data_IF_016612689014
#
_entry.id   IF_016612689014
#
_cell.length_a   1.000
_cell.length_b   1.000
_cell.length_c   1.000
_cell.angle_alpha   90.00
_cell.angle_beta   90.00
_cell.angle_gamma   90.00
#
_symmetry.space_group_name_H-M   'P 1'
#
loop_
_entity.id
_entity.type
_entity.pdbx_description
1 polymer ?
#
# COMPACT_ATOMS: atom_id res chain seq x y z
N UNK A 1 36.03 -20.20 2.30
CA UNK A 1 35.64 -20.84 3.80
C UNK A 1 33.96 -21.56 3.93
N UNK A 2 33.76 -22.55 4.15
CA UNK A 2 33.01 -23.02 4.97
C UNK A 2 32.15 -22.42 5.96
N UNK A 3 31.86 -21.30 6.31
CA UNK A 3 31.19 -20.99 7.60
C UNK A 3 30.05 -22.09 8.13
N UNK A 4 30.73 -23.51 8.89
CA UNK A 4 30.15 -24.40 9.63
C UNK A 4 28.97 -23.90 10.64
N UNK A 5 27.62 -23.24 10.37
CA UNK A 5 26.76 -22.57 10.95
C UNK A 5 25.96 -23.65 11.84
N UNK A 6 26.42 -23.94 13.33
CA UNK A 6 26.02 -24.31 14.28
C UNK A 6 24.98 -23.58 14.53
N UNK A 7 23.25 -24.14 15.14
CA UNK A 7 22.40 -23.22 15.28
C UNK A 7 22.22 -23.06 16.58
N UNK A 8 23.17 -22.13 17.73
CA UNK A 8 23.02 -22.01 18.89
C UNK A 8 21.80 -21.58 19.41
N UNK A 9 21.60 -22.03 20.63
CA UNK A 9 20.43 -22.10 21.66
C UNK A 9 19.61 -21.07 21.31
N UNK A 10 18.29 -21.17 20.85
CA UNK A 10 17.44 -20.21 20.58
C UNK A 10 16.75 -19.87 22.25
N UNK A 11 17.33 -19.06 23.32
CA UNK A 11 16.57 -18.68 24.28
C UNK A 11 16.86 -17.33 24.28
N UNK A 12 16.99 -16.14 23.51
CA UNK A 12 16.84 -14.59 23.97
C UNK A 12 16.32 -14.37 25.06
N UNK A 13 17.10 -13.93 25.93
CA UNK A 13 16.53 -13.21 27.18
C UNK A 13 15.12 -12.26 26.54
N UNK A 14 14.12 -12.51 27.04
CA UNK A 14 12.80 -12.27 26.55
C UNK A 14 11.69 -11.54 27.75
N UNK A 15 11.90 -10.18 28.19
CA UNK A 15 10.75 -9.24 28.88
C UNK A 15 10.23 -9.15 28.42
N UNK A 16 8.89 -9.59 29.09
CA UNK A 16 7.34 -8.93 28.59
C UNK A 16 6.79 -8.04 29.77
N UNK A 17 6.79 -6.46 29.27
CA UNK A 17 6.08 -5.76 30.21
C UNK A 17 4.64 -4.94 29.37
N UNK A 18 4.26 -4.64 30.48
CA UNK A 18 2.67 -3.59 29.94
C UNK A 18 2.71 -2.78 28.81
N UNK A 19 3.82 -2.32 28.24
CA UNK A 19 4.62 -1.34 27.14
C UNK A 19 4.84 -2.08 26.00
N UNK A 20 5.87 -3.50 26.14
CA UNK A 20 6.10 -4.26 25.14
C UNK A 20 6.88 -4.92 25.48
N UNK A 21 7.37 -5.79 24.23
CA UNK A 21 8.19 -7.06 24.68
C UNK A 21 9.33 -6.91 24.54
N UNK A 22 10.60 -6.79 25.51
CA UNK A 22 12.52 -7.07 25.31
C UNK A 22 12.52 -7.98 24.91
N UNK A 23 13.41 -8.18 23.89
CA UNK A 23 14.21 -9.57 23.62
C UNK A 23 15.59 -8.76 23.01
N UNK A 24 16.93 -9.62 23.02
CA UNK A 24 17.61 -9.47 23.03
C UNK A 24 18.11 -10.28 21.31
N UNK A 25 18.01 -9.25 20.06
CA UNK A 25 18.23 -10.15 18.72
C UNK A 25 19.48 -10.90 18.71
N UNK A 26 19.73 -12.02 18.43
CA UNK A 26 21.03 -12.36 18.08
C UNK A 26 21.58 -12.34 16.33
N UNK A 27 22.29 -11.34 16.29
CA UNK A 27 22.30 -10.61 15.20
C UNK A 27 23.37 -11.00 14.28
N UNK A 28 23.75 -12.11 14.76
CA UNK A 28 25.24 -12.64 14.34
C UNK A 28 24.57 -14.01 13.57
N UNK A 29 23.39 -14.39 13.91
CA UNK A 29 22.61 -15.49 13.11
C UNK A 29 21.62 -14.61 11.84
N UNK A 30 20.93 -13.09 11.93
CA UNK A 30 20.88 -12.83 11.31
C UNK A 30 21.65 -12.33 10.02
N UNK A 31 22.91 -11.65 10.76
CA UNK A 31 24.08 -11.11 9.88
C UNK A 31 24.45 -11.93 8.73
N UNK A 32 24.90 -13.49 9.39
CA UNK A 32 25.51 -14.53 8.36
C UNK A 32 24.50 -14.89 7.37
N UNK A 33 23.40 -15.09 7.81
CA UNK A 33 22.44 -15.35 6.73
C UNK A 33 21.70 -14.46 5.66
N UNK A 34 21.51 -13.34 6.34
CA UNK A 34 21.38 -12.57 4.91
C UNK A 34 22.24 -11.85 4.05
N UNK A 35 23.88 -12.07 4.68
CA UNK A 35 24.72 -12.04 3.74
C UNK A 35 24.90 -13.20 2.74
N UNK A 36 25.10 -14.31 3.42
CA UNK A 36 25.53 -15.86 2.36
C UNK A 36 24.04 -15.17 1.38
N UNK A 37 22.61 -15.16 1.80
CA UNK A 37 21.69 -14.79 1.00
C UNK A 37 21.26 -13.75 0.05
N UNK A 38 22.31 -13.10 0.55
CA UNK A 38 23.02 -11.98 -0.50
C UNK A 38 23.69 -12.60 -1.59
N UNK A 39 24.87 -12.93 -1.67
CA UNK A 39 25.67 -13.69 -2.08
C UNK A 39 25.14 -14.41 -3.47
N UNK A 40 24.36 -15.39 -2.76
CA UNK A 40 23.55 -16.62 -3.38
C UNK A 40 22.73 -15.48 -4.47
N UNK A 41 22.12 -14.45 -4.31
CA UNK A 41 22.00 -13.40 -5.53
C UNK A 41 22.07 -12.83 -6.20
N UNK A 42 23.39 -12.19 -5.95
CA UNK A 42 24.56 -11.44 -6.27
C UNK A 42 25.47 -12.32 -7.53
N UNK A 43 25.33 -13.74 -7.06
CA UNK A 43 25.95 -14.76 -7.79
C UNK A 43 25.05 -15.30 -8.85
N UNK A 44 23.32 -14.72 -9.16
CA UNK A 44 22.83 -15.29 -9.55
C UNK A 44 21.79 -17.11 -9.73
N UNK A 45 21.99 -17.47 -8.07
CA UNK A 45 21.24 -18.49 -7.60
C UNK A 45 20.11 -18.68 -6.16
N UNK A 46 19.48 -17.43 -6.89
CA UNK A 46 18.10 -17.18 -6.23
C UNK A 46 17.47 -18.79 -5.43
N UNK A 47 17.46 -19.58 -5.62
CA UNK A 47 17.58 -20.63 -5.12
C UNK A 47 18.36 -21.36 -3.84
N UNK A 48 19.36 -20.85 -3.24
CA UNK A 48 20.27 -20.36 -2.29
C UNK A 48 19.63 -19.95 -1.16
N UNK A 49 19.30 -18.69 -1.41
CA UNK A 49 18.24 -17.73 -0.85
C UNK A 49 17.30 -18.30 0.48
N UNK A 50 16.23 -18.91 -0.86
CA UNK A 50 15.23 -19.56 -0.48
C UNK A 50 15.05 -20.79 0.67
N UNK A 51 15.75 -21.38 0.57
CA UNK A 51 16.41 -22.38 1.23
C UNK A 51 17.15 -22.34 2.71
N UNK A 52 17.95 -21.06 2.75
CA UNK A 52 18.71 -20.84 3.61
C UNK A 52 17.18 -19.78 4.75
N UNK A 53 16.30 -19.29 3.85
CA UNK A 53 15.11 -18.66 4.84
C UNK A 53 14.16 -19.61 5.39
N UNK A 54 13.77 -20.98 4.58
CA UNK A 54 13.38 -22.32 5.20
C UNK A 54 13.87 -23.01 5.97
N UNK A 55 15.10 -22.80 5.97
CA UNK A 55 15.90 -23.80 7.32
C UNK A 55 15.79 -22.68 8.31
N UNK A 56 15.91 -21.44 8.44
CA UNK A 56 15.95 -20.53 9.59
C UNK A 56 13.41 -20.82 9.74
N UNK A 57 12.99 -20.49 9.08
CA UNK A 57 11.36 -20.69 9.37
C UNK A 57 11.34 -22.22 10.21
N UNK A 58 12.04 -23.02 9.52
CA UNK A 58 12.28 -23.80 10.09
C UNK A 58 12.78 -24.26 11.73
N UNK A 59 13.64 -23.99 11.90
CA UNK A 59 14.64 -23.59 13.23
C UNK A 59 13.38 -22.73 13.87
N UNK A 60 12.62 -22.10 13.60
CA UNK A 60 11.18 -21.46 14.78
C UNK A 60 10.40 -22.41 14.68
N UNK A 61 10.38 -23.64 14.51
CA UNK A 61 8.94 -23.91 14.62
C UNK A 61 8.63 -24.34 15.73
N UNK A 62 9.14 -24.55 16.65
CA UNK A 62 9.34 -24.86 18.22
C UNK A 62 8.80 -23.45 18.95
N UNK A 63 8.36 -22.25 18.73
CA UNK A 63 8.82 -21.13 19.64
C UNK A 63 7.29 -21.31 20.48
N UNK A 64 7.64 -21.15 21.79
CA UNK A 64 6.21 -21.23 22.23
C UNK A 64 6.64 -19.25 22.95
N UNK A 65 5.28 -18.51 22.82
CA UNK A 65 4.89 -17.83 23.84
C UNK A 65 5.53 -15.92 23.13
N UNK A 66 4.19 -15.64 23.47
CA UNK A 66 3.72 -13.84 22.90
C UNK A 66 5.58 -13.26 22.32
N UNK A 67 6.39 -13.15 23.31
CA UNK A 67 7.64 -12.41 22.72
C UNK A 67 8.50 -12.89 21.93
N UNK A 68 8.51 -14.55 22.21
CA UNK A 68 9.43 -15.41 20.90
C UNK A 68 8.52 -15.17 19.32
N UNK A 69 7.00 -15.33 19.52
CA UNK A 69 6.05 -15.31 18.12
C UNK A 69 7.03 -13.65 17.30
N UNK A 70 6.27 -12.14 18.27
CA UNK A 70 7.15 -11.33 18.26
C UNK A 70 8.05 -11.36 17.36
N UNK A 71 9.03 -11.80 18.28
CA UNK A 71 10.92 -11.73 17.48
C UNK A 71 10.89 -12.42 16.52
N UNK A 72 9.63 -13.72 16.15
CA UNK A 72 10.26 -14.36 14.65
C UNK A 72 9.39 -13.60 13.38
N UNK A 73 8.05 -12.87 14.08
CA UNK A 73 7.94 -11.92 13.00
C UNK A 73 8.35 -11.29 12.44
N UNK A 74 9.08 -9.96 13.34
CA UNK A 74 10.10 -9.07 13.07
C UNK A 74 10.88 -9.41 12.19
N UNK A 75 11.58 -10.63 12.98
CA UNK A 75 13.15 -11.65 12.00
C UNK A 75 12.75 -11.67 10.83
N UNK A 76 11.88 -12.00 10.54
CA UNK A 76 11.23 -12.34 9.11
C UNK A 76 10.87 -11.92 8.54
N UNK A 77 10.06 -10.68 8.72
CA UNK A 77 10.34 -9.36 7.66
C UNK A 77 11.42 -8.93 7.74
N UNK A 78 12.25 -8.69 8.43
CA UNK A 78 13.67 -7.90 8.54
C UNK A 78 14.37 -8.58 7.21
N UNK A 79 14.63 -9.87 7.54
CA UNK A 79 15.30 -10.66 6.74
C UNK A 79 14.52 -10.69 5.34
N UNK A 80 13.78 -10.94 5.08
CA UNK A 80 12.85 -10.40 3.37
C UNK A 80 13.05 -9.08 3.30
N UNK A 81 12.62 -8.30 3.94
CA UNK A 81 13.02 -6.96 3.43
C UNK A 81 14.54 -6.08 2.98
N UNK A 82 15.43 -6.37 3.74
CA UNK A 82 16.82 -6.66 3.51
C UNK A 82 17.16 -6.77 2.30
N UNK A 83 16.61 -8.94 2.42
CA UNK A 83 16.85 -9.39 0.62
C UNK A 83 16.52 -8.58 -0.27
N UNK A 84 15.26 -8.24 -0.06
CA UNK A 84 14.64 -7.60 -0.95
C UNK A 84 15.59 -6.21 -1.23
N UNK A 85 16.10 -5.19 -0.61
CA UNK A 85 16.16 -3.83 -0.82
C UNK A 85 17.61 -4.41 -1.46
N UNK A 86 18.20 -5.42 -1.16
CA UNK A 86 19.61 -5.68 -1.86
C UNK A 86 19.56 -6.02 -2.88
N UNK A 87 18.23 -7.03 -3.33
CA UNK A 87 18.12 -7.28 -4.72
C UNK A 87 17.92 -6.40 -5.81
N UNK A 88 17.25 -5.20 -5.10
CA UNK A 88 17.11 -3.91 -6.19
C UNK A 88 18.17 -3.29 -6.11
N UNK A 89 19.07 -3.14 -5.15
CA UNK A 89 20.88 -2.42 -5.25
C UNK A 89 21.75 -3.00 -6.18
N UNK A 90 21.53 -5.15 -6.10
CA UNK A 90 21.98 -5.48 -7.30
C UNK A 90 22.43 -5.16 -8.42
N UNK A 91 20.93 -4.63 -8.98
CA UNK A 91 21.01 -4.36 -10.27
C UNK A 91 21.65 -3.09 -10.88
N UNK A 92 21.98 -2.18 -10.00
CA UNK A 92 23.29 -1.05 -9.91
C UNK A 92 24.58 -1.22 -9.91
N UNK A 93 25.00 -1.92 -8.88
CA UNK A 93 26.19 -2.40 -8.64
C UNK A 93 27.03 -3.16 -9.63
N UNK A 94 28.19 -2.84 -9.35
CA UNK A 94 29.05 -3.43 -10.72
C UNK A 94 29.49 -5.00 -10.53
N UNK A 95 29.34 -5.63 -11.79
CA UNK A 95 29.33 -7.29 -11.45
C UNK A 95 30.60 -8.19 -10.86
N UNK A 96 31.14 -6.95 -10.70
CA UNK A 96 32.61 -7.27 -10.20
C UNK A 96 32.77 -7.38 -8.51
N UNK A 97 31.36 -6.73 -8.33
CA UNK A 97 31.03 -6.47 -6.75
C UNK A 97 31.36 -8.09 -5.96
N UNK A 98 32.67 -8.56 -6.06
CA UNK A 98 33.19 -9.62 -4.72
C UNK A 98 33.08 -8.73 -3.38
N UNK A 99 31.92 -8.75 -2.80
CA UNK A 99 31.72 -7.63 -1.42
C UNK A 99 30.85 -8.49 -0.18
N UNK A 100 30.49 -10.19 -0.63
CA UNK A 100 29.86 -10.98 0.69
C UNK A 100 30.83 -10.32 1.96
N UNK A 101 32.00 -10.51 2.25
CA UNK A 101 32.78 -10.20 3.27
C UNK A 101 32.87 -9.66 4.17
N UNK A 102 32.84 -8.23 3.23
CA UNK A 102 32.94 -6.69 3.75
C UNK A 102 31.74 -6.28 4.67
N UNK A 103 30.74 -6.39 3.83
CA UNK A 103 29.13 -6.93 4.27
C UNK A 103 29.06 -7.55 5.51
N UNK A 104 29.66 -8.64 5.47
CA UNK A 104 29.50 -9.09 6.57
C UNK A 104 30.45 -8.97 8.02
N UNK A 105 31.62 -8.47 7.49
CA UNK A 105 32.14 -7.36 8.68
C UNK A 105 31.70 -6.37 9.30
N UNK A 106 30.81 -5.60 8.13
CA UNK A 106 30.37 -4.47 8.72
C UNK A 106 28.77 -4.61 9.39
N UNK A 107 28.41 -5.42 9.00
CA UNK A 107 27.14 -6.10 10.09
C UNK A 107 27.79 -7.36 11.29
N UNK A 108 28.66 -7.77 11.28
CA UNK A 108 28.63 -8.36 12.85
C UNK A 108 29.67 -7.83 13.51
N UNK A 109 30.79 -6.50 13.22
CA UNK A 109 31.11 -5.60 13.54
C UNK A 109 30.70 -4.91 15.51
N UNK A 110 29.66 -4.53 14.90
CA UNK A 110 29.00 -3.43 15.83
C UNK A 110 27.50 -3.99 16.40
N UNK A 111 27.22 -5.47 16.45
CA UNK A 111 26.19 -5.71 17.14
C UNK A 111 26.20 -6.78 17.82
N UNK A 112 26.93 -6.69 18.58
CA UNK A 112 27.19 -7.80 19.81
C UNK A 112 26.09 -6.88 21.20
N UNK A 113 25.75 -5.71 21.31
CA UNK A 113 25.10 -4.95 22.78
C UNK A 113 23.44 -4.61 22.14
N UNK A 114 22.94 -5.10 20.79
CA UNK A 114 21.70 -3.90 20.53
C UNK A 114 20.44 -4.85 21.29
N UNK A 115 20.22 -4.41 22.34
CA UNK A 115 19.04 -5.04 22.41
C UNK A 115 17.82 -3.97 22.08
N UNK A 116 16.91 -5.00 21.14
CA UNK A 116 15.50 -4.43 20.88
C UNK A 116 14.00 -4.60 21.75
N UNK A 117 13.97 -3.43 22.13
CA UNK A 117 12.36 -3.10 22.38
C UNK A 117 11.25 -3.23 21.62
N UNK A 118 10.30 -4.14 21.62
CA UNK A 118 9.73 -4.41 20.51
C UNK A 118 8.34 -3.24 21.82
N UNK A 119 8.51 -1.94 21.73
CA UNK A 119 7.13 -1.37 22.11
C UNK A 119 5.91 -1.77 21.06
N UNK A 120 4.58 -1.45 21.81
CA UNK A 120 3.32 -1.87 20.36
C UNK A 120 3.23 -0.48 19.93
N UNK A 121 3.81 0.86 19.70
CA UNK A 121 3.95 1.79 18.71
C UNK A 121 4.92 1.05 17.66
N UNK A 122 5.82 0.27 18.08
CA UNK A 122 6.95 0.21 16.61
C UNK A 122 6.12 -0.94 15.87
N UNK A 123 4.79 -2.05 16.48
CA UNK A 123 4.14 -3.10 16.03
C UNK A 123 2.71 -1.92 15.36
N UNK A 124 2.22 -1.02 15.77
CA UNK A 124 1.56 0.09 15.18
C UNK A 124 1.83 0.82 13.89
N UNK A 125 3.06 1.01 14.12
CA UNK A 125 4.13 1.83 12.88
C UNK A 125 5.45 1.19 12.89
N UNK A 126 5.24 -0.40 11.67
CA UNK A 126 7.01 -1.33 11.77
C UNK A 126 7.39 -0.47 11.28
N UNK A 127 7.27 0.44 10.22
CA UNK A 127 8.87 1.23 9.71
C UNK A 127 9.44 2.32 11.11
N UNK A 128 8.45 2.81 11.95
CA UNK A 128 9.05 3.24 13.04
C UNK A 128 10.09 2.55 13.59
N UNK A 129 10.04 0.94 13.83
CA UNK A 129 11.38 0.28 13.98
C UNK A 129 13.02 0.94 14.40
N UNK A 130 13.53 1.35 15.52
CA UNK A 130 14.88 2.14 15.36
C UNK A 130 15.78 1.10 14.53
N UNK A 131 15.38 0.01 15.04
CA UNK A 131 16.20 -1.03 14.18
C UNK A 131 16.23 -0.63 12.25
N UNK A 132 15.80 -0.53 11.98
CA UNK A 132 15.72 -0.21 10.64
C UNK A 132 16.41 1.32 9.96
N UNK A 133 16.38 2.35 11.11
CA UNK A 133 17.45 3.01 10.49
C UNK A 133 19.11 2.76 10.77
N UNK A 134 18.91 2.02 11.67
CA UNK A 134 20.22 1.00 12.16
C UNK A 134 20.92 0.06 11.07
N UNK A 135 19.99 -0.60 9.87
CA UNK A 135 20.23 -1.51 8.63
C UNK A 135 20.38 -0.41 7.88
N UNK A 136 19.74 0.68 7.47
CA UNK A 136 19.75 1.49 6.75
C UNK A 136 20.78 2.32 6.02
N UNK A 137 21.66 2.95 7.93
CA UNK A 137 22.70 3.24 7.99
C UNK A 137 23.92 2.56 7.58
N UNK A 138 24.02 1.45 8.05
CA UNK A 138 24.75 0.28 7.49
C UNK A 138 25.11 -0.33 5.77
N UNK A 139 24.10 -0.14 5.47
CA UNK A 139 23.53 -0.34 4.00
C UNK A 139 24.80 0.89 3.46
N UNK A 140 23.98 1.77 4.06
CA UNK A 140 25.07 3.26 3.20
C UNK A 140 26.55 3.20 3.47
N UNK A 141 26.79 2.58 4.56
CA UNK A 141 28.39 2.84 5.13
C UNK A 141 28.94 1.49 4.49
N UNK A 142 27.87 0.54 3.87
CA UNK A 142 28.84 -0.10 2.75
C UNK A 142 28.90 -0.19 1.84
N UNK A 143 27.95 0.98 1.22
CA UNK A 143 27.92 1.31 -0.15
C UNK A 143 29.04 2.59 -0.40
N UNK A 144 29.07 3.12 0.44
CA UNK A 144 30.38 4.19 0.55
C UNK A 144 31.54 3.91 0.99
N UNK A 145 31.77 2.61 0.63
CA UNK A 145 33.02 2.16 -0.13
C UNK A 145 33.08 1.93 -1.06
N UNK A 146 32.42 2.02 -1.85
CA UNK A 146 32.57 1.84 -3.35
C UNK A 146 32.37 3.11 -3.90
N UNK A 147 33.60 3.50 -5.40
CA UNK A 147 33.48 4.37 -6.51
C UNK A 147 31.72 4.30 -6.81
N UNK A 148 31.02 4.64 -6.64
CA UNK A 148 29.93 5.11 -7.18
C UNK A 148 29.98 6.36 -7.86
N UNK A 149 29.52 6.54 -9.47
CA UNK A 149 28.85 7.56 -9.81
C UNK A 149 27.93 8.12 -8.97
N UNK A 150 28.02 10.08 -9.11
CA UNK A 150 27.01 10.43 -8.18
C UNK A 150 25.33 10.17 -8.57
N UNK A 151 25.30 9.86 -9.73
CA UNK A 151 23.82 9.41 -10.57
C UNK A 151 23.63 8.13 -10.01
N UNK A 152 24.50 7.04 -9.70
CA UNK A 152 24.22 5.47 -9.32
C UNK A 152 24.44 5.60 -7.82
N UNK A 153 24.91 7.10 -7.07
CA UNK A 153 24.69 6.71 -5.56
C UNK A 153 22.99 7.48 -5.06
N UNK A 154 22.97 8.41 -6.01
CA UNK A 154 21.45 9.14 -5.85
C UNK A 154 20.25 7.75 -5.90
N UNK A 155 20.55 7.10 -6.99
CA UNK A 155 19.98 5.83 -7.19
C UNK A 155 19.67 4.87 -6.04
N UNK A 156 20.95 4.45 -5.33
CA UNK A 156 20.99 3.45 -4.19
C UNK A 156 20.69 4.18 -3.07
N UNK A 157 20.73 5.63 -2.88
CA UNK A 157 19.68 6.05 -1.40
C UNK A 157 18.37 5.94 -1.59
N UNK A 158 17.96 6.39 -2.86
CA UNK A 158 16.79 6.13 -3.10
C UNK A 158 16.20 4.89 -2.85
N UNK A 159 16.69 3.59 -3.02
CA UNK A 159 16.25 2.25 -2.84
C UNK A 159 16.40 2.01 -1.77
N UNK A 160 17.29 2.42 -0.73
CA UNK A 160 17.60 2.07 0.59
C UNK A 160 16.57 2.85 1.47
N UNK A 161 15.82 3.92 0.57
CA UNK A 161 15.11 4.76 1.57
C UNK A 161 13.20 3.62 1.76
N UNK A 162 13.36 2.57 0.19
CA UNK A 162 12.00 1.97 0.04
C UNK A 162 12.28 0.78 1.68
N UNK A 163 13.28 0.50 2.62
CA UNK A 163 13.56 -0.58 3.49
C UNK A 163 12.01 -0.41 4.09
N UNK A 164 12.01 0.32 4.87
CA UNK A 164 10.97 0.84 5.58
C UNK A 164 9.70 -0.21 5.24
N UNK A 165 9.38 0.22 4.04
CA UNK A 165 8.42 -0.09 3.13
C UNK A 165 7.98 -1.83 2.89
N UNK A 166 9.30 -2.37 2.35
CA UNK A 166 9.67 -3.69 2.25
C UNK A 166 9.69 -4.38 3.22
N UNK A 167 9.59 -4.20 4.85
CA UNK A 167 9.82 -4.03 6.26
C UNK A 167 8.38 -4.76 6.51
N UNK A 168 7.83 -3.44 6.10
CA UNK A 168 5.96 -3.64 6.29
C UNK A 168 5.58 -4.78 5.53
N UNK A 169 6.04 -4.71 4.38
CA UNK A 169 5.58 -5.78 3.33
C UNK A 169 5.32 -7.18 3.68
N UNK A 170 6.91 -7.31 4.46
CA UNK A 170 7.62 -8.90 4.53
C UNK A 170 6.58 -9.08 6.17
N UNK A 171 6.73 -8.45 6.85
CA UNK A 171 5.64 -8.35 7.87
C UNK A 171 4.28 -8.69 8.17
N UNK A 172 3.20 -7.98 7.32
CA UNK A 172 2.28 -8.31 6.83
C UNK A 172 1.87 -9.57 6.06
N UNK A 173 2.69 -9.99 5.05
CA UNK A 173 2.78 -11.15 4.47
C UNK A 173 3.04 -12.75 5.12
N UNK A 174 3.91 -12.02 6.21
CA UNK A 174 4.18 -13.38 7.01
C UNK A 174 3.41 -13.46 7.64
N UNK A 175 2.87 -12.38 9.04
CA UNK A 175 1.59 -12.52 9.22
C UNK A 175 -0.12 -13.18 8.86
N UNK A 176 0.30 -12.73 7.53
CA UNK A 176 -1.04 -13.25 6.43
C UNK A 176 -0.84 -14.73 6.03
N UNK A 177 0.16 -15.51 6.08
CA UNK A 177 0.56 -16.69 5.93
C UNK A 177 0.65 -17.34 7.04
N UNK A 178 0.26 -17.53 8.13
CA UNK A 178 -0.19 -17.95 9.61
C UNK A 178 -0.97 -17.38 10.60
N UNK A 179 -1.85 -16.64 10.23
CA UNK A 179 -2.57 -15.91 11.10
C UNK A 179 -3.40 -16.78 12.50
N UNK A 180 -3.51 -17.67 12.33
CA UNK A 180 -3.61 -18.20 13.52
C UNK A 180 -2.58 -18.82 14.30
N UNK A 181 -1.39 -18.73 14.13
CA UNK A 181 0.25 -18.38 14.81
C UNK A 181 0.03 -17.54 15.64
N UNK A 182 0.06 -16.62 15.37
CA UNK A 182 0.21 -15.26 15.81
C UNK A 182 -0.97 -14.15 16.42
N UNK A 183 -2.06 -15.18 16.13
CA UNK A 183 -3.17 -14.92 17.08
C UNK A 183 -2.78 -14.45 19.00
N UNK A 184 -2.20 -15.82 19.38
CA UNK A 184 -1.61 -14.98 20.97
C UNK A 184 -0.95 -13.74 21.15
N UNK A 185 -0.53 -13.06 20.06
CA UNK A 185 0.07 -11.92 20.34
C UNK A 185 -1.05 -10.64 20.31
N UNK A 186 -2.45 -10.63 20.14
CA UNK A 186 -3.25 -9.89 20.48
C UNK A 186 -3.62 -9.98 21.48
N UNK A 187 -3.74 -11.23 22.02
CA UNK A 187 -4.48 -11.21 23.46
C UNK A 187 -3.30 -10.52 24.49
N UNK A 188 -2.25 -10.66 24.11
CA UNK A 188 -0.75 -10.22 25.12
C UNK A 188 -0.65 -8.74 24.80
N UNK A 189 -0.71 -8.16 23.82
CA UNK A 189 -0.95 -6.82 23.74
C UNK A 189 -2.18 -6.12 24.52
N UNK A 190 -3.20 -6.73 24.87
CA UNK A 190 -4.03 -6.33 26.21
C UNK A 190 -4.52 -4.56 26.05
N UNK A 191 -4.34 -4.07 24.70
CA UNK A 191 -4.85 -2.59 24.47
C UNK A 191 -5.47 -2.56 22.66
N UNK A 192 -6.62 -2.35 22.89
CA UNK A 192 -7.80 -2.17 21.43
C UNK A 192 -7.04 -1.34 20.23
N UNK A 193 -6.29 -0.70 20.77
CA UNK A 193 -5.72 0.73 20.06
C UNK A 193 -5.12 -0.21 18.90
N UNK A 194 -3.57 -0.59 19.72
CA UNK A 194 -2.63 -1.40 18.88
C UNK A 194 -3.06 -2.55 17.58
N UNK A 195 -4.46 -3.04 17.80
CA UNK A 195 -4.50 -4.15 16.86
C UNK A 195 -5.74 -3.43 16.11
N UNK A 196 -5.67 -1.83 16.33
CA UNK A 196 -6.70 -1.44 15.28
C UNK A 196 -5.76 -0.63 14.43
N UNK A 197 -4.38 0.14 14.82
CA UNK A 197 -3.84 0.52 14.22
C UNK A 197 -2.34 -0.56 13.01
N UNK A 198 -2.59 -1.59 13.74
CA UNK A 198 -2.29 -2.60 12.87
C UNK A 198 -3.08 -3.15 11.71
N UNK A 199 -4.52 -3.35 11.92
CA UNK A 199 -5.61 -4.00 10.99
C UNK A 199 -5.56 -2.75 9.95
N UNK A 200 -5.82 -1.22 10.26
CA UNK A 200 -5.59 -0.41 9.00
C UNK A 200 -4.44 -0.51 8.22
N UNK A 201 -3.23 -0.26 8.99
CA UNK A 201 -2.27 -0.88 8.09
C UNK A 201 -2.14 -2.25 7.17
N UNK A 202 -2.35 -3.35 7.74
CA UNK A 202 -2.94 -4.12 6.74
C UNK A 202 -3.90 -4.35 5.41
N UNK A 203 -4.80 -3.43 5.82
CA UNK A 203 -5.63 -3.03 5.10
C UNK A 203 -4.80 -2.40 3.97
N UNK A 204 -4.43 -1.50 4.67
CA UNK A 204 -3.42 -0.32 3.31
C UNK A 204 -2.52 -1.19 2.73
N UNK A 205 -2.14 -2.20 3.09
CA UNK A 205 -1.04 -3.03 2.58
C UNK A 205 -1.42 -3.74 1.58
N UNK A 206 -2.89 -4.46 1.76
CA UNK A 206 -3.60 -4.69 0.85
C UNK A 206 -3.84 -4.42 -0.54
N UNK A 207 -4.37 -3.10 0.16
CA UNK A 207 -4.94 -2.17 -1.33
C UNK A 207 -4.12 -1.82 -2.34
N UNK A 208 -2.42 -1.55 -1.52
CA UNK A 208 -1.38 -1.59 -2.04
C UNK A 208 -0.90 -2.39 -2.82
N UNK A 209 -1.08 -3.81 -2.29
CA UNK A 209 -0.90 -4.98 -3.17
C UNK A 209 -1.64 -5.43 -4.19
N UNK A 210 -2.89 -4.96 -4.42
CA UNK A 210 -3.76 -5.36 -5.48
C UNK A 210 -3.14 -4.95 -6.50
N UNK A 211 -2.40 -3.72 -7.10
CA UNK A 211 -1.53 -2.97 -7.92
C UNK A 211 -0.48 -4.21 -8.92
N UNK A 212 -0.09 -4.91 -7.79
CA UNK A 212 1.00 -5.84 -8.13
C UNK A 212 0.79 -7.46 -8.17
N UNK A 213 -0.20 -7.57 -8.19
CA UNK A 213 -1.12 -8.46 -8.08
C UNK A 213 -0.78 -9.55 -9.86
N UNK A 214 -0.65 -10.15 -9.57
CA UNK A 214 -0.99 -11.25 -11.17
C UNK A 214 -1.87 -10.93 -12.47
N UNK A 215 -1.75 -11.16 -13.01
CA UNK A 215 -2.92 -10.73 -14.33
C UNK A 215 -2.94 -12.17 -14.95
N UNK A 216 -3.84 -12.24 -14.58
CA UNK A 216 -4.76 -13.49 -15.61
C UNK A 216 -4.36 -15.01 -14.75
N UNK A 217 -3.94 -15.75 -15.73
CA UNK A 217 -3.19 -17.11 -15.52
C UNK A 217 -1.72 -17.26 -15.46
N UNK A 218 -1.20 -15.83 -16.09
CA UNK A 218 -0.10 -15.62 -15.98
C UNK A 218 0.89 -14.95 -14.47
N UNK A 219 1.54 -15.93 -13.79
CA UNK A 219 1.47 -15.41 -12.42
C UNK A 219 3.41 -14.44 -12.75
N UNK A 220 3.75 -14.65 -13.79
CA UNK A 220 5.35 -13.73 -13.83
C UNK A 220 4.39 -12.30 -14.49
N UNK A 221 4.09 -11.95 -14.74
CA UNK A 221 3.24 -10.27 -15.17
C UNK A 221 2.49 -9.91 -14.57
N UNK A 222 2.67 -8.76 -13.65
CA UNK A 222 1.61 -8.26 -12.47
C UNK A 222 1.39 -7.04 -13.63
N UNK A 223 0.41 -6.20 -12.85
CA UNK A 223 -0.66 -5.10 -13.52
C UNK A 223 0.71 -3.72 -13.62
N UNK A 224 1.14 -3.83 -12.66
CA UNK A 224 2.77 -2.58 -13.07
C UNK A 224 3.24 -3.35 -14.31
N UNK A 225 3.58 -4.14 -14.55
CA UNK A 225 4.49 -4.84 -15.76
C UNK A 225 3.58 -4.00 -17.24
N UNK A 226 2.59 -4.03 -16.85
CA UNK A 226 1.60 -3.68 -18.29
C UNK A 226 0.86 -2.66 -18.63
N UNK A 227 0.88 -1.92 -17.30
CA UNK A 227 0.09 -0.52 -17.08
C UNK A 227 0.31 0.70 -18.03
N UNK A 228 -0.35 1.23 -18.66
CA UNK A 228 -0.26 2.43 -19.21
C UNK A 228 -1.19 3.30 -18.86
N UNK A 229 -0.91 4.45 -18.78
CA UNK A 229 -1.82 5.93 -18.09
C UNK A 229 -2.52 6.09 -19.27
N UNK A 230 -3.72 6.30 -18.75
CA UNK A 230 -4.73 6.40 -19.66
C UNK A 230 -4.77 8.10 -19.55
N UNK A 231 -4.76 8.50 -20.74
CA UNK A 231 -5.51 10.49 -20.81
C UNK A 231 -6.96 10.27 -20.34
N UNK A 232 -6.82 10.81 -18.95
CA UNK A 232 -8.23 11.33 -18.29
C UNK A 232 -8.40 12.83 -19.71
N UNK A 233 -9.85 12.77 -19.10
CA UNK A 233 -10.17 14.32 -19.83
C UNK A 233 -11.52 14.71 -18.75
N UNK A 234 -11.30 15.91 -18.66
CA UNK A 234 -12.53 16.93 -17.26
C UNK A 234 -13.94 17.09 -18.40
N UNK A 235 -14.48 17.00 -17.66
CA UNK A 235 -16.03 17.52 -18.28
C UNK A 235 -15.94 19.08 -17.88
N UNK A 236 -16.39 20.01 -19.29
CA UNK A 236 -15.87 21.12 -19.44
C UNK A 236 -16.62 21.90 -18.11
N UNK A 237 -18.03 22.08 -17.57
CA UNK A 237 -18.77 22.35 -16.61
C UNK A 237 -18.22 21.95 -15.18
N UNK A 238 -17.37 21.29 -15.13
CA UNK A 238 -16.44 21.17 -13.46
C UNK A 238 -15.71 22.46 -13.09
N UNK A 239 -15.22 22.81 -13.86
CA UNK A 239 -14.59 23.88 -13.99
C UNK A 239 -15.10 25.47 -12.92
N UNK A 240 -15.02 26.17 -12.37
CA UNK A 240 -15.83 26.83 -11.81
C UNK A 240 -15.38 28.42 -12.37
N UNK A 241 -14.13 28.68 -12.81
CA UNK A 241 -13.97 29.61 -14.04
C UNK A 241 -13.77 29.38 -15.34
N UNK A 242 -14.58 30.22 -16.12
CA UNK A 242 -14.99 30.00 -17.62
C UNK A 242 -13.15 30.04 -18.26
N UNK A 243 -12.41 31.22 -17.43
CA UNK A 243 -10.50 31.37 -17.74
C UNK A 243 -10.10 29.88 -17.58
N UNK A 244 -10.81 28.99 -17.29
CA UNK A 244 -9.82 27.66 -16.66
C UNK A 244 -10.20 26.83 -18.08
N UNK A 245 -11.22 27.03 -17.89
CA UNK A 245 -12.24 26.17 -19.29
C UNK A 245 -11.73 26.84 -20.69
N UNK A 246 -11.10 28.45 -21.00
CA UNK A 246 -10.82 28.77 -22.63
C UNK A 246 -9.20 28.41 -22.44
N UNK A 247 -8.28 28.60 -20.97
CA UNK A 247 -6.80 27.69 -21.27
C UNK A 247 -7.09 26.88 -21.42
N UNK A 248 -7.75 25.54 -21.42
CA UNK A 248 -7.68 23.90 -22.07
C UNK A 248 -8.18 23.93 -23.48
N UNK A 249 -9.34 24.99 -23.52
CA UNK A 249 -9.84 24.65 -25.04
C UNK A 249 -8.90 25.46 -26.20
N UNK A 250 -8.57 26.41 -25.83
CA UNK A 250 -7.48 26.94 -26.93
C UNK A 250 -6.31 25.83 -27.41
N UNK A 251 -6.03 24.88 -26.66
CA UNK A 251 -5.50 23.78 -27.43
C UNK A 251 -6.14 22.84 -28.05
N UNK A 252 -7.60 22.92 -28.19
CA UNK A 252 -8.19 21.86 -29.19
C UNK A 252 -8.98 22.17 -30.06
N UNK A 253 -9.49 21.46 -31.23
CA UNK A 253 -9.95 21.56 -32.26
C UNK A 253 -11.76 21.29 -31.84
N UNK A 254 -12.10 22.07 -31.86
CA UNK A 254 -13.80 21.96 -31.78
C UNK A 254 -14.76 22.27 -30.72
N UNK A 255 -16.15 22.20 -30.65
CA UNK A 255 -16.91 22.77 -29.27
C UNK A 255 -16.50 20.94 -28.72
N UNK A 256 -15.29 20.60 -28.35
CA UNK A 256 -15.48 19.55 -27.11
C UNK A 256 -16.49 19.44 -25.63
N UNK A 257 -16.64 18.37 -25.24
CA UNK A 257 -17.78 18.94 -23.82
C UNK A 257 -16.69 18.63 -23.27
N UNK A 258 -15.74 17.48 -23.49
CA UNK A 258 -14.67 17.47 -22.19
C UNK A 258 -13.28 17.22 -22.91
N UNK A 259 -12.49 17.60 -21.57
CA UNK A 259 -11.59 18.98 -21.80
C UNK A 259 -9.73 18.21 -21.34
N UNK A 260 -9.42 17.71 -22.20
CA UNK A 260 -8.17 17.01 -22.44
C UNK A 260 -7.19 18.09 -21.25
N UNK A 261 -6.40 17.52 -20.13
CA UNK A 261 -5.63 18.08 -19.38
C UNK A 261 -4.42 18.39 -19.85
N UNK A 262 -3.61 19.30 -19.87
CA UNK A 262 -2.18 19.26 -20.46
C UNK A 262 -1.21 18.75 -19.84
N UNK A 263 -1.09 17.01 -20.24
CA UNK A 263 0.02 16.00 -19.68
C UNK A 263 1.49 17.12 -19.47
N UNK A 264 1.91 17.97 -20.07
CA UNK A 264 3.22 18.36 -19.82
C UNK A 264 3.13 18.92 -19.10
N UNK A 265 1.87 19.55 -18.17
CA UNK A 265 2.14 20.26 -17.00
C UNK A 265 1.27 19.19 -15.97
N UNK A 266 0.61 17.99 -15.86
CA UNK A 266 -0.03 17.49 -14.97
C UNK A 266 -0.38 15.92 -15.42
N UNK A 267 0.29 14.81 -15.27
CA UNK A 267 -0.70 13.55 -15.60
C UNK A 267 -1.69 13.21 -14.64
N UNK A 268 -2.85 12.41 -15.68
CA UNK A 268 -4.24 11.68 -15.30
C UNK A 268 -4.35 12.00 -13.53
N UNK A 269 -2.89 10.45 -13.02
CA UNK A 269 -2.59 10.44 -11.74
C UNK A 269 -2.57 11.60 -11.06
N UNK A 270 -1.57 12.48 -11.16
CA UNK A 270 -1.17 13.42 -10.65
C UNK A 270 -1.90 14.25 -10.11
N UNK A 271 -3.19 14.71 -11.58
CA UNK A 271 -4.72 15.57 -10.92
C UNK A 271 -5.28 14.59 -9.79
N UNK A 272 -5.50 13.10 -10.03
CA UNK A 272 -6.32 12.68 -8.96
C UNK A 272 -5.33 12.77 -7.87
N UNK A 273 -4.33 12.22 -7.71
CA UNK A 273 -3.56 12.62 -6.31
C UNK A 273 -3.71 13.70 -5.62
N UNK A 274 -3.74 14.72 -6.23
CA UNK A 274 -3.55 16.25 -5.64
C UNK A 274 -4.94 16.66 -4.93
N UNK A 275 -5.86 16.23 -6.08
CA UNK A 275 -7.68 16.44 -5.91
C UNK A 275 -8.00 15.60 -4.65
N UNK A 276 -7.52 14.24 -4.32
CA UNK A 276 -7.96 13.35 -3.64
C UNK A 276 -7.30 12.91 -2.24
N UNK A 277 -5.63 13.59 -2.44
CA UNK A 277 -5.04 13.26 -1.06
C UNK A 277 -4.22 14.54 -0.44
N UNK A 278 -3.65 15.08 -1.50
CA UNK A 278 -2.91 16.75 -1.22
C UNK A 278 -3.18 17.85 -1.05
N UNK A 279 -4.63 17.79 -1.27
CA UNK A 279 -5.79 19.15 -0.83
C UNK A 279 -5.33 20.52 -1.30
N UNK A 280 -4.60 20.08 -2.59
CA UNK A 280 -4.38 21.48 -3.54
C UNK A 280 -5.00 20.75 -5.02
N UNK A 281 -5.74 21.63 -5.96
CA UNK A 281 -6.24 21.24 -6.71
C UNK A 281 -5.58 22.48 -7.84
N UNK A 282 -5.01 21.71 -8.97
CA UNK A 282 -4.37 22.21 -10.05
C UNK A 282 -5.27 23.19 -10.96
N UNK A 283 -6.61 23.15 -10.91
CA UNK A 283 -7.66 24.23 -10.90
C UNK A 283 -8.58 24.19 -10.13
N UNK A 284 -9.49 25.45 -10.45
CA UNK A 284 -10.63 25.43 -9.86
C UNK A 284 -11.84 24.79 -9.61
N UNK A 285 -12.18 23.77 -9.47
CA UNK A 285 -13.70 22.79 -9.43
C UNK A 285 -14.66 23.51 -8.55
N UNK A 286 -15.43 23.61 -8.84
CA UNK A 286 -16.96 23.97 -8.37
C UNK A 286 -17.29 23.17 -6.97
N UNK A 287 -16.93 22.07 -6.97
CA UNK A 287 -17.20 21.03 -5.58
C UNK A 287 -16.40 21.70 -4.61
N UNK A 288 -16.91 21.59 -3.64
CA UNK A 288 -15.68 21.98 -2.09
C UNK A 288 -15.12 20.80 -1.44
N UNK A 289 -15.67 19.56 -1.69
CA UNK A 289 -15.50 18.10 -1.71
C UNK A 289 -15.05 17.24 -2.71
N UNK A 290 -14.20 16.68 -3.05
CA UNK A 290 -14.23 16.05 -4.43
C UNK A 290 -14.97 14.93 -4.36
N UNK A 291 -15.85 14.86 -5.56
CA UNK A 291 -16.89 13.54 -5.91
C UNK A 291 -16.30 13.43 -6.83
N UNK A 292 -15.75 12.24 -7.55
CA UNK A 292 -15.24 12.24 -9.02
C UNK A 292 -15.76 11.20 -9.28
N UNK A 293 -17.10 11.15 -10.71
CA UNK A 293 -17.60 10.29 -11.25
C UNK A 293 -16.38 9.69 -11.90
N UNK A 294 -15.64 8.43 -12.50
CA UNK A 294 -14.73 8.11 -13.70
C UNK A 294 -15.31 7.29 -14.96
N UNK A 295 -15.55 7.80 -15.62
CA UNK A 295 -16.18 7.56 -16.78
C UNK A 295 -15.68 7.00 -17.70
N UNK A 296 -15.08 5.47 -18.70
CA UNK A 296 -14.88 5.01 -19.10
C UNK A 296 -15.08 3.44 -19.94
N UNK A 297 -14.83 3.05 -21.51
CA UNK A 297 -15.43 2.29 -22.12
C UNK A 297 -14.67 0.29 -21.08
N UNK A 298 -15.39 -0.68 -21.31
CA UNK A 298 -14.75 -1.84 -20.75
C UNK A 298 -13.43 -1.83 -21.35
N UNK A 299 -12.50 -1.98 -20.62
CA UNK A 299 -10.92 -2.89 -20.83
C UNK A 299 -10.29 -1.47 -21.00
N UNK A 300 -10.75 -0.43 -20.66
CA UNK A 300 -9.74 0.82 -20.88
C UNK A 300 -9.09 1.28 -19.36
N UNK A 301 -8.91 -0.05 -18.32
CA UNK A 301 -8.38 0.39 -17.11
C UNK A 301 -8.75 1.01 -16.33
N UNK A 302 -9.92 1.32 -15.83
CA UNK A 302 -10.59 2.28 -14.81
C UNK A 302 -9.89 1.78 -13.18
N UNK A 303 -10.64 0.75 -13.19
CA UNK A 303 -9.89 -0.30 -11.87
C UNK A 303 -8.22 -0.07 -11.62
N UNK A 304 -7.73 -0.57 -12.76
CA UNK A 304 -6.38 -0.13 -12.58
C UNK A 304 -5.46 0.76 -12.80
N UNK A 305 -6.55 1.82 -13.26
CA UNK A 305 -5.89 3.58 -12.54
C UNK A 305 -6.39 3.55 -11.01
N UNK A 306 -7.25 3.38 -10.77
CA UNK A 306 -7.50 3.72 -9.40
C UNK A 306 -6.45 2.82 -8.37
N UNK A 307 -6.05 1.08 -8.86
CA UNK A 307 -4.97 0.50 -8.00
C UNK A 307 -3.73 1.35 -8.07
N UNK A 308 -3.25 1.19 -9.12
CA UNK A 308 -2.10 2.48 -9.60
C UNK A 308 -2.06 3.85 -8.94
N UNK A 309 -3.14 4.80 -8.64
CA UNK A 309 -3.42 5.83 -7.90
C UNK A 309 -3.11 5.46 -5.83
N UNK A 310 -3.79 4.04 -6.13
CA UNK A 310 -3.05 3.78 -4.47
C UNK A 310 -2.06 3.63 -4.27
N UNK A 311 -1.34 2.57 -4.88
CA UNK A 311 0.11 2.44 -5.40
C UNK A 311 0.92 4.21 -5.16
N UNK A 312 1.09 4.85 -5.85
CA UNK A 312 1.72 5.95 -5.45
C UNK A 312 1.13 6.94 -4.36
N UNK A 313 0.39 6.70 -4.37
CA UNK A 313 0.11 7.27 -2.56
C UNK A 313 0.42 6.85 -1.90
N UNK A 314 0.34 5.43 -1.38
CA UNK A 314 0.91 4.77 -0.21
C UNK A 314 2.42 4.29 -0.25
N UNK A 315 3.39 4.54 -1.41
CA UNK A 315 4.67 4.52 -1.73
C UNK A 315 5.15 5.81 -1.30
N UNK A 316 4.65 6.87 -1.77
CA UNK A 316 5.02 8.37 -1.00
C UNK A 316 5.15 8.59 0.17
N UNK A 317 4.20 7.83 0.91
CA UNK A 317 3.85 7.99 2.29
C UNK A 317 2.67 9.58 2.30
N UNK A 318 1.74 9.81 1.12
CA UNK A 318 1.71 10.67 1.23
C UNK A 318 0.45 11.87 1.37
N UNK A 319 -0.33 10.57 2.34
CA UNK A 319 -1.40 10.97 3.36
C UNK A 319 -1.52 9.62 4.23
N UNK A 320 -2.13 10.86 5.33
CA UNK A 320 -2.95 9.91 6.61
C UNK A 320 -4.11 9.57 6.44
N UNK A 321 -5.00 10.02 5.52
CA UNK A 321 -6.23 9.58 4.73
C UNK A 321 -6.97 8.05 5.11
N UNK A 322 -7.89 7.51 5.71
CA UNK A 322 -8.54 6.56 5.56
C UNK A 322 -8.95 6.03 4.01
N UNK A 323 -8.59 5.15 3.88
CA UNK A 323 -9.20 4.79 2.06
C UNK A 323 -9.56 3.60 2.50
N UNK A 324 -10.92 3.14 1.74
CA UNK A 324 -11.91 2.43 1.51
C UNK A 324 -11.74 2.16 0.47
N UNK A 325 -11.58 0.86 -0.11
CA UNK A 325 -11.63 0.25 -1.33
C UNK A 325 -12.87 -0.47 -1.60
N UNK A 326 -14.52 -0.17 -2.32
CA UNK A 326 -15.66 -1.19 -2.28
C UNK A 326 -15.89 -1.89 -4.15
N UNK A 327 -15.40 -2.96 -4.24
CA UNK A 327 -16.46 -3.44 -5.43
C UNK A 327 -18.01 -3.76 -5.35
N UNK A 328 -18.64 -2.12 -5.93
CA UNK A 328 -19.77 -2.31 -6.24
C UNK A 328 -20.39 -3.59 -6.39
N UNK A 329 -19.99 -4.24 -6.64
CA UNK A 329 -20.80 -5.56 -7.10
C UNK A 329 -20.96 -6.77 -6.33
N UNK A 330 -19.98 -6.15 -5.11
CA UNK A 330 -19.88 -7.43 -4.23
C UNK A 330 -21.37 -7.00 -3.12
N UNK A 331 -21.89 -5.76 -3.21
CA UNK A 331 -23.10 -5.53 -2.54
C UNK A 331 -23.81 -6.16 -2.89
N UNK A 332 -24.77 -7.23 -1.80
CA UNK A 332 -26.34 -7.91 -2.24
C UNK A 332 -27.32 -7.16 -2.54
N UNK A 333 -27.44 -5.97 -0.85
CA UNK A 333 -28.61 -5.07 -0.83
C UNK A 333 -28.95 -4.12 -1.80
N UNK A 334 -28.89 -4.02 -2.78
CA UNK A 334 -29.25 -2.78 -3.90
C UNK A 334 -29.77 -1.98 -3.84
N UNK A 335 -31.26 -2.27 -3.45
CA UNK A 335 -32.29 -1.68 -2.90
C UNK A 335 -31.98 -0.74 -1.26
N UNK A 336 -31.16 -1.25 -0.49
CA UNK A 336 -30.67 -0.58 0.46
C UNK A 336 -29.66 0.55 0.79
N UNK A 337 -28.87 -0.13 -0.50
CA UNK A 337 -27.61 0.67 -1.39
C UNK A 337 -28.58 2.14 -1.95
N UNK A 338 -28.78 2.21 -2.58
CA UNK A 338 -30.30 3.32 -3.31
C UNK A 338 -30.35 4.44 -2.54
N UNK A 339 -31.06 3.49 -1.41
CA UNK A 339 -32.11 4.27 0.23
C UNK A 339 -30.92 5.34 0.82
N UNK A 340 -29.84 4.11 1.33
CA UNK A 340 -28.95 4.49 2.74
C UNK A 340 -27.74 4.18 2.14
N UNK A 341 -26.87 4.84 1.03
CA UNK A 341 -25.55 4.52 0.65
C UNK A 341 -24.73 4.28 1.15
N UNK A 342 -24.29 5.41 2.29
CA UNK A 342 -23.37 5.40 3.40
C UNK A 342 -23.00 4.43 4.01
N UNK A 343 -24.52 4.01 4.68
CA UNK A 343 -25.10 3.44 5.87
C UNK A 343 -24.37 1.80 5.37
N UNK A 344 -25.13 1.41 3.83
CA UNK A 344 -24.87 0.33 3.29
C UNK A 344 -23.87 -0.14 3.10
N UNK A 345 -22.73 0.94 2.73
CA UNK A 345 -21.24 0.49 2.37
C UNK A 345 -20.43 0.41 3.95
N UNK A 346 -21.00 1.04 5.07
CA UNK A 346 -20.57 0.48 6.33
C UNK A 346 -20.53 -0.83 6.68
N UNK A 347 -21.86 -0.87 6.88
CA UNK A 347 -22.58 -2.34 6.97
C UNK A 347 -21.53 -3.35 6.40
N UNK A 348 -21.65 -3.33 4.75
CA UNK A 348 -20.64 -3.85 3.70
C UNK A 348 -19.48 -4.05 3.96
N UNK A 349 -18.25 -3.31 4.76
CA UNK A 349 -17.04 -2.64 5.26
C UNK A 349 -16.92 -3.82 6.36
N UNK A 350 -18.14 -3.84 7.33
CA UNK A 350 -17.68 -4.29 8.72
C UNK A 350 -18.66 -5.74 8.61
N UNK A 351 -19.09 -6.24 7.60
CA UNK A 351 -19.45 -7.62 7.09
C UNK A 351 -17.91 -8.49 7.48
N UNK A 352 -17.13 -9.25 8.43
CA UNK A 352 -16.48 -10.14 8.02
C UNK A 352 -16.42 -11.06 7.25
N UNK A 353 -17.62 -11.73 6.30
CA UNK A 353 -17.70 -12.58 5.68
C UNK A 353 -17.58 -11.61 4.21
N UNK A 354 -17.59 -10.68 4.19
CA UNK A 354 -17.73 -9.83 2.88
C UNK A 354 -16.42 -9.02 2.80
N UNK A 355 -16.22 -8.42 3.29
CA UNK A 355 -14.84 -7.52 3.53
C UNK A 355 -13.63 -8.37 4.53
N UNK A 356 -13.12 -9.64 4.26
CA UNK A 356 -11.81 -10.18 5.02
C UNK A 356 -10.70 -9.57 5.38
N UNK A 357 -10.28 -8.52 4.58
CA UNK A 357 -9.25 -7.71 4.97
C UNK A 357 -9.33 -6.68 5.99
N UNK A 358 -10.49 -6.21 6.43
CA UNK A 358 -10.41 -5.07 7.50
C UNK A 358 -10.98 -5.85 8.20
N UNK A 359 -10.10 -5.63 9.65
CA UNK A 359 -9.68 -6.52 10.58
C UNK A 359 -10.67 -5.69 11.99
N UNK A 360 -11.01 -5.02 11.66
CA UNK A 360 -11.59 -3.53 13.12
C UNK A 360 -12.81 -3.82 12.33
N UNK A 361 -13.69 -2.94 13.10
CA UNK A 361 -14.68 -2.09 13.09
C UNK A 361 -15.05 -0.96 12.52
N UNK A 362 -15.03 -0.44 11.24
CA UNK A 362 -15.00 0.73 10.49
C UNK A 362 -16.32 1.62 11.31
N UNK A 363 -15.38 2.71 12.21
CA UNK A 363 -16.83 3.72 12.41
C UNK A 363 -16.90 4.87 11.10
N UNK A 364 -18.41 5.83 11.39
CA UNK A 364 -18.46 6.87 10.51
C UNK A 364 -17.22 8.03 10.68
N UNK A 365 -16.83 8.36 11.89
CA UNK A 365 -15.66 9.31 11.82
C UNK A 365 -14.56 8.45 11.03
N UNK A 366 -14.41 7.71 10.64
CA UNK A 366 -13.07 7.08 9.54
C UNK A 366 -13.22 7.86 8.56
N UNK A 367 -14.72 8.18 8.06
CA UNK A 367 -14.99 8.59 6.81
C UNK A 367 -14.67 10.04 6.72
N UNK A 368 -14.80 10.96 7.68
CA UNK A 368 -14.18 12.24 8.02
C UNK A 368 -12.98 12.37 7.79
N UNK A 369 -12.27 13.16 6.63
CA UNK A 369 -11.16 13.14 5.88
C UNK A 369 -9.93 12.15 4.97
N UNK A 370 -11.94 11.26 4.97
CA UNK A 370 -11.50 9.61 4.14
C UNK A 370 -11.64 9.71 2.92
N UNK A 371 -11.03 8.70 1.99
CA UNK A 371 -11.26 8.54 0.53
C UNK A 371 -11.53 6.92 0.20
N UNK A 372 -13.27 7.68 -0.59
CA UNK A 372 -14.13 6.06 -0.53
C UNK A 372 -14.48 5.92 -2.21
N UNK A 373 -13.48 4.97 -2.56
CA UNK A 373 -13.60 4.41 -4.09
C UNK A 373 -14.27 3.01 -3.92
N UNK A 374 -15.17 3.58 -4.96
CA UNK A 374 -16.83 2.53 -5.39
C UNK A 374 -16.18 2.11 -6.69
N UNK A 375 -15.58 0.39 -7.23
CA UNK A 375 -15.35 0.34 -7.84
C UNK A 375 -16.76 -0.67 -8.94
N UNK A 376 -17.12 -0.56 -10.04
CA UNK A 376 -17.77 -0.99 -10.81
C UNK A 376 -19.20 -0.44 -11.06
N UNK A 377 -19.60 0.64 -11.13
CA UNK A 377 -21.18 1.18 -10.88
C UNK A 377 -22.02 0.62 -12.29
N UNK A 378 -21.86 0.34 -12.95
CA UNK A 378 -22.55 -0.14 -14.34
C UNK A 378 -22.27 -1.86 -14.01
N UNK A 379 -21.79 -2.56 -12.78
CA UNK A 379 -21.70 -4.00 -12.76
C UNK A 379 -23.12 -4.20 -11.96
N UNK A 380 -23.39 -3.21 -10.60
CA UNK A 380 -24.51 -3.23 -10.57
C UNK A 380 -25.87 -3.13 -11.26
N UNK A 381 -25.28 -2.17 -11.97
CA UNK A 381 -26.64 -1.93 -13.37
C UNK A 381 -26.37 -3.00 -13.66
N UNK A 382 -26.23 -4.08 -14.44
CA UNK A 382 -25.89 -5.06 -15.15
C UNK A 382 -26.21 -6.84 -14.65
N UNK A 383 -25.89 -6.67 -13.63
CA UNK A 383 -26.11 -7.88 -12.79
C UNK A 383 -27.10 -8.09 -11.79
N UNK A 384 -27.91 -7.20 -11.06
CA UNK A 384 -29.28 -6.95 -10.74
C UNK A 384 -30.38 -5.87 -10.62
N UNK A 385 -30.30 -4.96 -11.88
CA UNK A 385 -31.21 -4.52 -12.52
C UNK A 385 -31.83 -3.22 -12.08
N UNK A 386 -30.74 -2.68 -11.01
CA UNK A 386 -31.30 -0.74 -10.78
C UNK A 386 -30.97 -0.18 -12.36
N UNK A 387 -32.34 0.36 -12.64
CA UNK A 387 -32.41 1.30 -13.50
C UNK A 387 -31.78 2.53 -13.49
N UNK A 388 -32.00 3.02 -14.76
CA UNK A 388 -31.09 4.08 -15.25
C UNK A 388 -31.59 5.37 -13.61
N UNK A 389 -32.74 6.16 -13.97
CA UNK A 389 -33.12 6.58 -12.58
C UNK A 389 -32.74 6.28 -11.08
N UNK A 390 -33.20 4.76 -10.95
CA UNK A 390 -31.99 4.60 -9.26
C UNK A 390 -30.48 4.50 -9.58
N UNK A 391 -29.99 4.69 -10.59
CA UNK A 391 -28.61 4.69 -10.08
C UNK A 391 -28.53 6.52 -10.23
N UNK A 392 -29.08 7.17 -11.02
CA UNK A 392 -28.97 8.92 -10.98
C UNK A 392 -29.82 9.13 -9.42
N UNK A 393 -30.81 8.43 -8.60
CA UNK A 393 -31.18 8.66 -7.80
C UNK A 393 -30.10 8.03 -6.57
N UNK A 394 -29.17 7.00 -6.78
CA UNK A 394 -28.14 6.72 -5.85
C UNK A 394 -26.51 7.82 -5.79
N UNK A 395 -26.59 7.96 -7.16
CA UNK A 395 -25.44 9.01 -6.66
C UNK A 395 -25.89 10.09 -6.38
N UNK A 396 -27.22 11.00 -5.94
CA UNK A 396 -27.40 11.76 -5.49
C UNK A 396 -27.62 12.13 -4.01
N UNK A 397 -28.12 10.80 -3.57
CA UNK A 397 -28.27 10.57 -2.10
C UNK A 397 -26.74 10.38 -2.04
N UNK A 398 -26.01 10.11 -2.68
CA UNK A 398 -24.33 9.53 -1.98
C UNK A 398 -23.92 11.02 -1.84
N UNK A 399 -24.23 11.65 -2.83
CA UNK A 399 -22.86 13.28 -2.97
C UNK A 399 -24.36 14.21 -1.62
N UNK A 400 -25.45 13.63 -1.48
CA UNK A 400 -25.59 14.74 -0.17
C UNK A 400 -25.46 14.31 0.83
N UNK A 401 -25.43 12.51 1.01
CA UNK A 401 -24.92 12.25 2.24
C UNK A 401 -23.43 12.21 2.90
N UNK A 402 -22.81 12.56 2.10
CA UNK A 402 -20.98 12.48 1.39
C UNK A 402 -20.95 14.21 1.90
N UNK A 403 -21.36 14.79 2.03
CA UNK A 403 -21.76 16.58 2.53
C UNK A 403 -21.77 16.23 4.43
N UNK A 404 -22.17 15.24 4.78
CA UNK A 404 -21.94 15.10 6.24
C UNK A 404 -21.18 15.05 6.87
N UNK A 405 -19.94 14.19 6.12
CA UNK A 405 -18.92 14.17 6.90
C UNK A 405 -17.95 15.20 5.92
N UNK A 406 -16.77 15.66 7.19
CA UNK A 406 -16.52 16.81 6.87
C UNK A 406 -15.03 16.25 5.60
N UNK A 407 -14.97 16.88 5.03
CA UNK A 407 -13.76 16.80 3.94
C UNK A 407 -13.66 15.16 3.49
N UNK A 408 -14.65 14.44 3.27
CA UNK A 408 -15.12 13.03 2.27
C UNK A 408 -14.70 13.30 1.52
N UNK A 409 -14.25 12.28 0.45
CA UNK A 409 -13.81 12.01 -0.99
C UNK A 409 -14.51 10.48 -1.90
N UNK A 410 -14.81 11.48 -2.62
CA UNK A 410 -15.68 10.08 -3.57
C UNK A 410 -15.23 9.82 -5.23
N UNK A 411 -14.70 8.52 -5.05
CA UNK A 411 -14.32 8.21 -6.60
C UNK A 411 -15.28 7.26 -6.79
N UNK A 412 -15.79 7.37 -7.67
CA UNK A 412 -16.75 6.24 -8.24
C UNK A 412 -16.85 5.68 -9.57
N UNK A 413 -16.43 4.50 -10.05
CA UNK A 413 -16.18 4.56 -11.74
C UNK A 413 -17.27 3.74 -11.98
N UNK A 414 -17.32 4.09 -13.65
CA UNK A 414 -18.48 3.31 -14.34
C UNK A 414 -18.25 3.45 -15.66
N UNK A 415 -19.00 2.52 -16.50
CA UNK A 415 -19.03 2.68 -18.16
C UNK A 415 -19.68 3.91 -18.59
N UNK A 416 -19.10 4.74 -19.73
CA UNK A 416 -20.04 5.42 -20.31
C UNK A 416 -21.53 5.34 -20.63
N UNK A 417 -22.43 6.41 -20.63
CA UNK A 417 -23.82 6.38 -20.89
C UNK A 417 -24.28 4.83 -19.57
N UNK A 418 -23.62 4.59 -18.57
CA UNK A 418 -24.51 4.21 -18.03
C UNK A 418 -25.38 5.26 -16.12
N UNK A 419 -24.42 6.56 -16.46
CA UNK A 419 -25.03 7.89 -15.63
C UNK A 419 -25.56 8.53 -16.45
N UNK A 420 -26.46 9.49 -16.20
CA UNK A 420 -26.72 10.72 -16.50
C UNK A 420 -25.89 12.29 -16.06
N UNK A 421 -24.73 12.20 -16.99
CA UNK A 421 -23.74 13.31 -17.11
C UNK A 421 -24.40 14.49 -16.94
N UNK A 422 -25.56 14.89 -16.99
CA UNK A 422 -26.34 16.17 -17.68
C UNK A 422 -27.15 16.69 -16.40
N UNK A 423 -27.43 16.02 -15.81
CA UNK A 423 -28.61 16.16 -14.62
C UNK A 423 -27.97 16.86 -13.08
N UNK A 424 -26.61 16.29 -13.03
CA UNK A 424 -26.03 15.95 -11.50
C UNK A 424 -24.38 16.54 -11.68
N UNK A 425 -24.20 17.97 -12.26
CA UNK A 425 -23.10 18.68 -12.35
C UNK A 425 -22.94 19.50 -11.36
N UNK A 426 -23.71 19.67 -10.71
CA UNK A 426 -23.18 20.86 -9.12
C UNK A 426 -22.99 20.20 -8.02
N UNK A 427 -22.83 18.63 -8.45
CA UNK A 427 -22.70 17.63 -6.36
C UNK A 427 -21.04 17.09 -6.88
N UNK A 428 -20.70 16.65 -8.31
CA UNK A 428 -19.33 15.76 -8.61
C UNK A 428 -19.11 16.19 -9.93
N UNK A 429 -17.31 15.84 -9.92
CA UNK A 429 -16.99 16.29 -11.12
C UNK A 429 -17.22 14.60 -12.14
N UNK A 430 -16.81 14.87 -13.85
CA UNK A 430 -17.30 14.07 -14.44
C UNK A 430 -15.54 13.75 -15.23
N UNK A 431 -14.84 12.72 -15.05
CA UNK A 431 -13.83 12.38 -15.33
C UNK A 431 -13.91 11.24 -16.68
#
# INVERSE_FOLDING_TARGET
>A
MKLDYQPIPLDPEITATDEGITFKVDWLGVSSNLVQGLFNLLAERPAGFTKNLEAIIKGFQKVEGPGRLAFRLVHIALTKAVGQTLADLSKELPKEAGAGDSLTEAFTKDLDEGQVTLLAQHLEDPPSLPLLDTVMQRIKNWLDQWDLTEAKAEQTKKRIAFLPQHYLRAFSAEWMSQPQRYEPLKDAFQRNEFWESFAKQRYREHLWSMYYAPLMNEPDVALNDVYLDPGVRVYKECFQKEEDTRKYREHQEGDNVMITLPMEEITSLGYLKQLFFEGTAHCTLKAKDPFVLLLGYPGQGKSSFTKRLLDEVFTEESTNASVFWVKLRDIEDLNALAAKPITTLLEHLNDRRKSREILWEVQDTELDGGVLILDGLDEIFMSQGLREKQIDTFLDHLATKAKQFDGLRLLVTSRLGYANIHDHRKDYHVL
#
